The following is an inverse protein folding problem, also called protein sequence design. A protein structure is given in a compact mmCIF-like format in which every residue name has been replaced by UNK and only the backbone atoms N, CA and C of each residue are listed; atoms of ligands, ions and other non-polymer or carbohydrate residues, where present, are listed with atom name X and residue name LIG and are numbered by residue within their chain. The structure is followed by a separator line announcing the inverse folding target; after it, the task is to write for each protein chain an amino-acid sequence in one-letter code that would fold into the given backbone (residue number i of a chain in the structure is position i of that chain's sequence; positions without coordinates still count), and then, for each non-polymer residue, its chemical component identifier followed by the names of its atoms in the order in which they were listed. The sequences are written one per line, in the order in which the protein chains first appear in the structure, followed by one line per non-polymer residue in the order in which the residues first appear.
data_IF_916270619711
#
_entry.id   IF_916270619711
#
_cell.length_a   1.000
_cell.length_b   1.000
_cell.length_c   1.000
_cell.angle_alpha   90.00
_cell.angle_beta   90.00
_cell.angle_gamma   90.00
#
_symmetry.space_group_name_H-M   'P 1'
#
loop_
_entity.id
_entity.type
_entity.pdbx_description
1 polymer ?
#
# COMPACT_ATOMS: atom_id res chain seq x y z
N UNK A 1 -37.29 0.27 62.48
CA UNK A 1 -36.76 1.63 62.57
C UNK A 1 -35.38 1.93 62.01
N UNK A 2 -34.95 2.75 60.82
CA UNK A 2 -33.42 3.04 60.54
C UNK A 2 -32.20 1.80 61.09
N UNK A 3 -30.71 1.58 60.37
CA UNK A 3 -30.31 2.33 59.32
C UNK A 3 -28.85 1.93 58.92
N UNK A 4 -28.47 1.25 57.66
CA UNK A 4 -27.51 1.74 57.32
C UNK A 4 -26.10 2.07 58.38
N UNK A 5 -24.70 1.53 57.85
CA UNK A 5 -23.69 1.60 56.97
C UNK A 5 -22.63 0.91 56.50
N UNK A 6 -22.22 0.71 55.38
CA UNK A 6 -21.43 -0.31 54.78
C UNK A 6 -19.68 0.02 54.98
N UNK A 7 -18.47 -0.54 54.82
CA UNK A 7 -17.41 0.43 54.32
C UNK A 7 -16.60 -0.78 53.52
N UNK A 8 -16.47 -0.87 52.58
CA UNK A 8 -15.84 -1.28 52.04
C UNK A 8 -14.27 -0.99 51.31
N UNK A 9 -13.40 -2.18 51.57
CA UNK A 9 -11.88 -1.83 51.48
C UNK A 9 -11.42 -2.04 49.52
N UNK A 10 -10.88 -1.37 49.34
CA UNK A 10 -10.36 -1.79 47.94
C UNK A 10 -8.96 -1.78 48.39
N UNK A 11 -8.35 -2.75 47.98
CA UNK A 11 -7.08 -3.60 47.79
C UNK A 11 -6.21 -2.88 46.15
N UNK A 12 -5.48 -2.11 46.46
CA UNK A 12 -4.55 -1.89 45.25
C UNK A 12 -3.04 -2.48 45.08
N UNK A 13 -3.12 -3.75 44.50
CA UNK A 13 -1.71 -3.97 43.62
C UNK A 13 -1.13 -3.71 42.46
N UNK A 14 -0.16 -3.47 43.04
CA UNK A 14 1.28 -3.22 40.96
C UNK A 14 2.35 -3.99 42.02
N UNK A 15 2.34 -4.75 40.66
CA UNK A 15 3.57 -5.07 40.17
C UNK A 15 4.07 -4.10 39.49
N UNK A 16 5.31 -3.69 39.86
CA UNK A 16 6.46 -3.71 39.19
C UNK A 16 7.33 -4.33 38.11
N UNK A 17 7.26 -4.29 36.69
CA UNK A 17 7.63 -5.18 35.87
C UNK A 17 8.46 -3.97 34.55
N UNK A 18 10.01 -3.69 35.37
CA UNK A 18 10.63 -3.07 34.37
C UNK A 18 10.82 -3.72 32.80
N UNK A 19 10.08 -3.07 31.54
CA UNK A 19 10.39 -3.36 30.48
C UNK A 19 11.39 -2.78 29.78
N UNK A 20 12.42 -3.00 29.52
CA UNK A 20 13.54 -2.44 28.46
C UNK A 20 12.88 -2.18 26.70
N UNK A 21 12.85 -0.22 26.94
CA UNK A 21 12.41 0.05 26.01
C UNK A 21 13.33 -0.22 24.65
N UNK A 22 12.70 -0.88 23.96
CA UNK A 22 14.19 -0.90 22.58
C UNK A 22 12.88 -0.63 21.73
N UNK A 23 13.03 0.74 21.37
CA UNK A 23 12.39 0.99 20.32
C UNK A 23 13.07 0.87 18.94
N UNK A 24 12.29 0.01 18.57
CA UNK A 24 12.77 -0.95 17.09
C UNK A 24 12.38 0.20 16.18
N UNK A 25 13.42 1.41 15.47
CA UNK A 25 12.92 2.25 14.64
C UNK A 25 12.74 1.62 13.25
N UNK A 26 11.29 2.11 12.64
CA UNK A 26 11.11 1.88 11.35
C UNK A 26 11.06 2.71 10.20
N UNK A 27 11.74 1.98 8.93
CA UNK A 27 11.78 2.56 8.19
C UNK A 27 10.58 2.94 7.20
N UNK A 28 10.20 4.30 6.46
CA UNK A 28 8.94 4.64 5.93
C UNK A 28 9.69 5.23 4.67
N UNK A 29 9.27 4.45 3.39
CA UNK A 29 9.54 5.22 2.17
C UNK A 29 8.02 5.75 1.37
N UNK A 30 8.33 6.91 1.52
CA UNK A 30 7.29 7.61 0.48
C UNK A 30 7.65 7.51 -1.13
N UNK A 31 6.47 6.82 -1.99
CA UNK A 31 6.51 7.02 -3.24
C UNK A 31 5.53 7.84 -3.84
N UNK A 32 5.95 9.41 -4.00
CA UNK A 32 4.72 9.90 -4.80
C UNK A 32 4.93 10.07 -6.38
N UNK A 33 4.44 9.59 -7.05
CA UNK A 33 4.37 9.58 -8.47
C UNK A 33 4.18 10.96 -8.59
N UNK A 34 4.64 11.93 -9.29
CA UNK A 34 4.28 13.47 -9.47
C UNK A 34 4.13 13.07 -11.76
N UNK A 35 3.16 13.33 -12.52
CA UNK A 35 2.98 13.51 -13.51
C UNK A 35 3.25 14.86 -14.13
N UNK A 36 4.37 15.32 -14.33
CA UNK A 36 4.30 16.93 -14.87
C UNK A 36 4.23 16.88 -16.75
N UNK A 37 3.46 17.44 -17.16
CA UNK A 37 3.34 16.98 -18.34
C UNK A 37 3.87 18.85 -18.92
N UNK A 38 5.50 18.98 -19.51
CA UNK A 38 5.87 20.12 -19.83
C UNK A 38 4.64 20.58 -20.62
N UNK A 39 4.76 22.00 -20.52
CA UNK A 39 3.71 22.61 -21.74
C UNK A 39 4.97 23.21 -22.51
N UNK A 40 4.61 23.30 -23.66
CA UNK A 40 5.53 23.44 -24.74
C UNK A 40 5.57 25.20 -24.60
N UNK A 41 6.72 25.46 -23.87
CA UNK A 41 7.18 26.92 -23.41
C UNK A 41 7.54 27.83 -25.01
N UNK A 42 7.42 28.68 -25.34
CA UNK A 42 8.12 29.41 -26.38
C UNK A 42 9.37 29.75 -25.57
N UNK A 43 10.13 30.04 -26.30
CA UNK A 43 11.77 30.60 -25.54
C UNK A 43 11.60 32.23 -25.27
N UNK A 44 11.38 32.02 -24.01
CA UNK A 44 11.95 32.87 -23.09
C UNK A 44 11.28 33.08 -21.42
N UNK A 45 10.49 32.22 -21.51
CA UNK A 45 10.00 31.59 -20.07
C UNK A 45 10.46 30.77 -19.24
N UNK A 46 10.75 31.17 -17.61
CA UNK A 46 11.82 30.41 -16.68
C UNK A 46 10.69 29.29 -16.55
N UNK A 47 11.20 28.05 -16.46
CA UNK A 47 10.10 26.59 -16.22
C UNK A 47 9.83 26.64 -14.98
N UNK A 48 8.39 26.61 -14.94
CA UNK A 48 7.53 26.56 -13.86
C UNK A 48 8.11 25.14 -12.54
N UNK A 49 9.04 25.42 -11.52
CA UNK A 49 9.11 24.21 -10.56
C UNK A 49 8.21 23.63 -10.14
N UNK A 50 8.51 22.46 -9.97
CA UNK A 50 7.68 21.60 -9.16
C UNK A 50 7.78 21.45 -7.57
N UNK A 51 7.19 21.97 -6.78
CA UNK A 51 6.83 21.80 -5.37
C UNK A 51 6.38 20.88 -4.81
N UNK A 52 7.01 19.96 -4.34
CA UNK A 52 6.44 18.39 -3.77
C UNK A 52 7.34 19.13 -1.70
N UNK A 53 6.00 19.29 -1.24
CA UNK A 53 5.66 19.44 0.71
C UNK A 53 5.97 18.01 0.81
N UNK A 54 6.71 17.43 1.37
CA UNK A 54 6.77 16.23 2.35
C UNK A 54 6.42 16.70 4.17
N UNK A 55 5.60 15.42 4.49
CA UNK A 55 5.73 15.19 6.04
C UNK A 55 6.69 14.55 6.51
N UNK A 56 7.04 14.72 7.58
CA UNK A 56 8.59 13.68 8.66
C UNK A 56 7.42 12.80 8.68
N UNK A 57 7.59 11.22 8.65
CA UNK A 57 9.07 10.86 9.80
C UNK A 57 10.14 10.29 9.07
N UNK A 58 11.14 10.61 9.65
CA UNK A 58 12.29 9.69 10.12
C UNK A 58 11.93 8.24 8.94
N UNK A 59 13.23 8.49 8.06
CA UNK A 59 13.65 7.46 7.17
C UNK A 59 13.05 7.48 5.57
N UNK A 60 14.44 7.11 4.78
CA UNK A 60 14.08 6.80 3.58
C UNK A 60 13.13 6.90 2.77
N UNK A 61 12.71 8.19 1.71
CA UNK A 61 11.62 8.30 0.96
C UNK A 61 12.44 8.12 0.05
N UNK A 62 11.73 7.49 -1.16
CA UNK A 62 11.89 7.22 -2.29
C UNK A 62 10.91 8.09 -3.46
N UNK A 63 11.34 9.23 -3.72
CA UNK A 63 10.14 10.13 -4.82
C UNK A 63 10.76 9.39 -6.02
N UNK A 64 9.87 9.25 -6.75
CA UNK A 64 9.50 8.39 -8.05
C UNK A 64 9.31 10.51 -8.83
N UNK A 65 9.78 10.82 -9.42
CA UNK A 65 8.90 11.93 -10.27
C UNK A 65 9.33 11.17 -12.12
N UNK A 66 7.82 11.18 -12.54
CA UNK A 66 8.21 10.67 -13.97
C UNK A 66 7.67 12.08 -14.90
N UNK A 67 8.88 12.69 -15.34
CA UNK A 67 8.70 13.55 -16.59
C UNK A 67 9.10 13.47 -17.45
N UNK A 68 7.83 13.48 -19.10
CA UNK A 68 7.79 12.58 -20.21
C UNK A 68 8.37 14.45 -20.72
N UNK A 69 9.97 13.54 -21.38
CA UNK A 69 10.19 15.03 -22.40
C UNK A 69 9.78 14.17 -23.88
N UNK A 70 10.22 15.19 -24.82
CA UNK A 70 10.65 14.85 -25.75
C UNK A 70 11.52 14.37 -25.80
N UNK A 71 12.44 13.42 -26.82
CA UNK A 71 14.00 12.88 -27.34
C UNK A 71 14.62 14.00 -27.10
N UNK A 72 14.78 15.06 -26.70
CA UNK A 72 15.73 15.89 -27.45
C UNK A 72 16.24 17.10 -26.58
N UNK A 73 15.72 17.40 -24.97
CA UNK A 73 15.77 17.56 -23.85
C UNK A 73 16.42 17.14 -23.03
N UNK A 74 17.70 18.10 -22.46
CA UNK A 74 18.34 17.88 -20.99
C UNK A 74 17.46 18.76 -19.96
N UNK A 75 17.11 17.96 -19.36
CA UNK A 75 16.27 18.26 -18.33
C UNK A 75 17.27 18.30 -16.46
N UNK A 76 17.45 19.57 -16.06
CA UNK A 76 17.84 19.67 -15.22
C UNK A 76 16.67 19.35 -13.84
N UNK A 77 17.00 18.54 -12.92
CA UNK A 77 15.47 18.22 -11.52
C UNK A 77 16.59 18.60 -10.12
N UNK A 78 16.26 19.82 -10.08
CA UNK A 78 16.36 20.43 -8.56
C UNK A 78 15.47 19.83 -7.86
N UNK A 79 15.73 19.34 -6.55
CA UNK A 79 14.63 19.28 -6.10
C UNK A 79 15.41 19.58 -4.62
N UNK A 80 14.15 20.66 -3.90
CA UNK A 80 14.71 21.14 -2.69
C UNK A 80 13.75 21.04 -1.88
N UNK A 81 13.97 19.99 -0.90
CA UNK A 81 13.52 19.62 0.35
C UNK A 81 13.03 20.72 1.74
N UNK A 82 11.95 20.91 1.91
CA UNK A 82 11.74 22.01 2.37
C UNK A 82 10.16 21.20 3.51
N UNK A 83 11.02 21.55 4.91
CA UNK A 83 10.41 20.99 6.22
C UNK A 83 9.04 21.81 6.55
N UNK A 84 7.99 21.41 6.38
CA UNK A 84 6.55 22.05 7.54
C UNK A 84 7.32 22.20 9.21
N UNK A 85 6.82 23.27 9.04
CA UNK A 85 7.18 23.93 10.66
C UNK A 85 6.17 23.13 11.34
N UNK A 86 6.45 22.84 12.74
CA UNK A 86 5.80 22.22 13.67
C UNK A 86 5.93 23.62 14.72
N UNK A 87 4.91 24.46 15.44
CA UNK A 87 5.02 24.59 16.40
C UNK A 87 6.03 26.48 16.14
N UNK A 88 5.80 26.98 14.68
CA UNK A 88 6.96 28.42 14.73
C UNK A 88 8.27 27.97 15.36
N UNK A 89 9.16 26.83 15.36
CA UNK A 89 10.45 26.95 15.41
C UNK A 89 11.14 26.25 14.29
N UNK A 90 11.67 26.85 13.16
CA UNK A 90 12.33 26.01 12.04
C UNK A 90 13.58 25.15 13.07
N UNK A 91 13.87 24.02 13.40
CA UNK A 91 14.79 23.32 13.62
C UNK A 91 15.32 23.31 12.12
N UNK A 92 16.59 23.55 11.88
CA UNK A 92 17.02 23.58 10.47
C UNK A 92 17.85 22.18 10.71
N UNK A 93 17.23 20.86 9.93
CA UNK A 93 18.21 20.14 10.03
C UNK A 93 19.03 19.68 9.30
N UNK A 94 20.44 19.62 9.15
CA UNK A 94 21.86 19.48 8.78
C UNK A 94 21.87 18.33 8.19
N UNK A 95 20.67 17.66 8.09
CA UNK A 95 20.80 16.10 7.18
C UNK A 95 20.85 16.04 5.56
N UNK A 96 22.00 15.75 4.97
CA UNK A 96 22.39 15.90 3.59
C UNK A 96 21.44 14.88 3.47
N UNK A 97 20.49 14.81 2.67
CA UNK A 97 19.32 14.08 1.84
C UNK A 97 20.13 13.77 0.40
N UNK A 98 20.98 12.13 0.09
CA UNK A 98 21.52 12.01 -1.37
C UNK A 98 20.32 11.32 -1.48
N UNK A 99 19.93 11.64 -3.15
CA UNK A 99 19.07 11.05 -4.03
C UNK A 99 19.53 10.81 -4.91
N UNK A 100 19.04 9.40 -5.34
CA UNK A 100 19.62 9.03 -6.91
C UNK A 100 18.66 9.09 -8.05
N UNK A 101 18.79 9.89 -8.97
CA UNK A 101 17.82 10.40 -10.10
C UNK A 101 18.41 9.32 -11.37
N UNK A 102 17.66 8.42 -11.44
CA UNK A 102 17.44 7.44 -12.74
C UNK A 102 16.51 7.98 -13.71
N UNK A 103 17.17 8.04 -15.09
CA UNK A 103 16.89 8.20 -16.10
C UNK A 103 16.39 7.25 -16.75
N UNK A 104 15.10 6.56 -17.26
CA UNK A 104 15.00 5.88 -17.67
C UNK A 104 14.40 6.13 -19.25
N UNK A 105 14.49 5.17 -20.19
CA UNK A 105 13.75 5.27 -21.80
C UNK A 105 12.60 5.68 -21.56
N UNK A 106 11.63 4.52 -21.04
CA UNK A 106 10.37 4.15 -21.30
C UNK A 106 9.62 4.32 -20.21
N UNK A 107 7.95 4.33 -19.88
CA UNK A 107 7.44 3.76 -18.72
C UNK A 107 7.93 2.72 -18.38
N UNK A 108 7.28 1.80 -19.14
CA UNK A 108 7.53 0.40 -18.82
C UNK A 108 9.14 -0.30 -18.27
N UNK A 109 10.64 0.49 -18.26
CA UNK A 109 11.91 0.20 -17.92
C UNK A 109 11.29 0.77 -16.74
N UNK A 110 11.37 1.33 -16.39
CA UNK A 110 10.64 2.00 -14.68
C UNK A 110 9.55 1.05 -14.04
N UNK A 111 8.85 0.57 -14.57
CA UNK A 111 7.98 -0.15 -14.18
C UNK A 111 8.75 -1.86 -13.81
N UNK A 112 9.79 -2.27 -14.98
CA UNK A 112 10.49 -3.10 -14.95
C UNK A 112 11.27 -3.22 -13.90
N UNK A 113 12.16 -2.09 -13.69
CA UNK A 113 13.08 -1.83 -12.64
C UNK A 113 12.37 -2.15 -10.88
N UNK A 114 11.29 -1.95 -10.94
CA UNK A 114 10.34 -1.86 -9.52
C UNK A 114 10.25 -3.16 -9.05
N UNK A 115 10.67 -3.48 -7.98
CA UNK A 115 10.69 -4.57 -6.99
C UNK A 115 9.24 -4.92 -6.51
N UNK A 116 8.10 -5.51 -6.95
CA UNK A 116 7.14 -5.51 -6.58
C UNK A 116 6.97 -5.79 -4.49
N UNK A 117 7.60 -6.59 -4.64
CA UNK A 117 8.05 -6.48 -2.46
C UNK A 117 8.34 -5.52 -1.94
N UNK A 118 9.14 -4.48 -2.47
CA UNK A 118 9.66 -3.33 -1.89
C UNK A 118 8.75 -2.07 -1.99
N UNK A 119 7.82 -1.93 -3.25
CA UNK A 119 6.68 -1.74 -3.63
C UNK A 119 5.54 -1.60 -2.40
N UNK A 120 5.57 -3.14 -2.09
CA UNK A 120 4.56 -3.83 -1.16
C UNK A 120 5.09 -3.38 0.01
N UNK A 121 5.82 -3.21 0.67
CA UNK A 121 6.97 -2.85 2.10
C UNK A 121 6.50 -1.27 2.15
N UNK A 122 6.28 -1.02 1.59
CA UNK A 122 6.26 0.73 1.34
C UNK A 122 4.73 0.87 1.36
N UNK A 123 3.82 0.53 1.27
CA UNK A 123 3.03 1.12 0.29
C UNK A 123 1.90 1.40 1.73
N UNK A 124 1.70 3.18 1.48
CA UNK A 124 1.23 3.69 2.05
C UNK A 124 -0.16 4.21 2.33
N UNK A 125 -0.89 3.82 0.58
CA UNK A 125 -2.31 3.55 0.00
C UNK A 125 -2.77 2.40 -0.39
N UNK A 126 -3.89 2.70 -1.13
CA UNK A 126 -4.67 1.98 -1.93
C UNK A 126 -3.48 1.94 -3.70
N UNK A 127 -3.42 3.01 -3.54
CA UNK A 127 -2.53 2.68 -5.47
C UNK A 127 -1.61 1.81 -5.41
N UNK A 128 -0.38 2.31 -4.25
CA UNK A 128 0.66 1.53 -4.07
C UNK A 128 0.62 0.12 -4.15
N UNK A 129 -0.63 -0.02 -3.34
CA UNK A 129 -0.86 -1.85 -2.99
C UNK A 129 -1.43 -2.41 -4.56
N UNK A 130 -2.10 -2.19 -5.04
CA UNK A 130 -2.35 -1.92 -6.80
C UNK A 130 -1.16 -2.01 -7.52
N UNK A 131 -0.57 -1.30 -7.48
CA UNK A 131 0.81 -1.48 -8.04
C UNK A 131 1.61 -2.69 -7.70
N UNK A 132 1.58 -3.04 -6.32
CA UNK A 132 2.67 -3.93 -6.10
C UNK A 132 1.74 -5.33 -6.39
N UNK A 133 0.86 -5.29 -6.36
CA UNK A 133 0.07 -6.72 -7.12
C UNK A 133 0.29 -7.06 -8.96
N UNK A 134 0.05 -5.85 -8.91
CA UNK A 134 0.35 -5.60 -10.55
C UNK A 134 1.40 -6.39 -11.02
N UNK A 135 2.58 -5.57 -10.53
CA UNK A 135 3.85 -5.82 -10.73
C UNK A 135 4.28 -7.81 -9.92
N UNK A 136 3.74 -8.29 -9.21
CA UNK A 136 3.58 -9.38 -9.34
C UNK A 136 3.39 -10.46 -9.69
N UNK A 137 1.98 -10.04 -9.60
CA UNK A 137 1.05 -10.57 -11.00
C UNK A 137 1.76 -10.91 -12.49
N UNK A 138 3.08 -9.37 -12.99
CA UNK A 138 3.64 -9.66 -14.40
C UNK A 138 4.69 -10.76 -14.33
N UNK A 139 5.70 -10.54 -12.69
CA UNK A 139 6.35 -11.65 -12.47
C UNK A 139 6.09 -12.66 -12.03
N UNK A 140 4.99 -13.37 -11.59
CA UNK A 140 4.76 -14.73 -11.68
C UNK A 140 4.21 -14.84 -12.66
N UNK A 141 3.38 -14.39 -13.44
CA UNK A 141 2.86 -15.07 -15.21
C UNK A 141 3.54 -14.64 -16.05
N UNK A 142 4.86 -13.74 -15.85
CA UNK A 142 5.13 -13.43 -16.98
C UNK A 142 4.82 -12.71 -17.92
N UNK A 143 3.63 -11.77 -17.59
CA UNK A 143 2.90 -10.84 -18.30
C UNK A 143 4.38 -9.56 -18.55
N UNK A 144 3.66 -9.28 -19.84
CA UNK A 144 4.41 -7.66 -19.96
C UNK A 144 3.87 -6.47 -19.03
N UNK A 145 4.76 -5.87 -18.57
CA UNK A 145 4.44 -4.34 -18.07
C UNK A 145 4.73 -3.23 -19.22
N UNK A 146 4.69 -3.23 -20.52
CA UNK A 146 4.30 -2.54 -21.45
C UNK A 146 2.84 -1.54 -21.35
N UNK A 147 1.71 -2.33 -21.08
CA UNK A 147 0.48 -1.97 -20.82
C UNK A 147 -0.36 -1.88 -19.78
N UNK A 148 -0.68 -1.38 -19.38
CA UNK A 148 -1.53 -1.00 -17.73
C UNK A 148 -2.68 -0.62 -18.67
N UNK A 149 -4.26 -1.55 -18.37
CA UNK A 149 -3.97 -2.36 -17.07
C UNK A 149 -3.26 -3.47 -17.90
N UNK A 150 -2.87 -4.41 -17.15
CA UNK A 150 -2.30 -6.10 -17.54
C UNK A 150 -3.00 -6.80 -18.78
N UNK A 151 -3.17 -7.26 -19.74
CA UNK A 151 -3.55 -7.60 -20.39
C UNK A 151 -4.21 -9.18 -19.98
N UNK A 152 -5.29 -9.51 -20.15
CA UNK A 152 -5.58 -10.97 -19.87
C UNK A 152 -5.51 -10.94 -18.09
N UNK A 153 -5.42 -10.40 -17.35
CA UNK A 153 -5.55 -9.60 -15.67
C UNK A 153 -6.94 -9.30 -15.55
N UNK A 154 -7.81 -9.64 -15.37
CA UNK A 154 -9.19 -9.22 -14.83
C UNK A 154 -8.96 -8.13 -14.10
N UNK A 155 -10.06 -7.16 -13.88
CA UNK A 155 -9.94 -5.40 -13.11
C UNK A 155 -9.84 -6.30 -12.04
N UNK A 156 -9.25 -5.00 -11.05
CA UNK A 156 -9.42 -5.18 -9.67
C UNK A 156 -9.12 -4.29 -8.70
N UNK A 157 -9.40 -3.89 -7.35
CA UNK A 157 -9.62 -3.06 -6.51
C UNK A 157 -8.46 -3.71 -4.57
N UNK A 158 -8.49 -2.37 -4.38
CA UNK A 158 -8.33 -2.51 -2.90
C UNK A 158 -9.06 -2.05 -1.88
N UNK A 159 -9.59 -3.00 -1.26
CA UNK A 159 -10.49 -2.13 0.13
C UNK A 159 -10.53 -2.07 0.87
N UNK A 160 -11.02 -0.98 1.64
CA UNK A 160 -10.47 0.51 2.46
C UNK A 160 -9.87 -0.37 4.02
N UNK A 161 -10.54 -1.70 3.88
CA UNK A 161 -9.69 -2.68 5.03
C UNK A 161 -8.74 -3.51 4.89
N UNK A 162 -8.32 -3.61 3.43
CA UNK A 162 -6.53 -4.33 2.93
C UNK A 162 -5.74 -4.09 3.11
N UNK A 163 -5.37 -2.72 3.59
CA UNK A 163 -4.22 -2.06 4.25
C UNK A 163 -3.93 -2.05 5.46
N UNK A 164 -5.17 -1.62 6.72
CA UNK A 164 -5.34 -1.49 7.51
C UNK A 164 -4.73 -3.14 8.07
N UNK A 165 -5.44 -4.06 8.10
CA UNK A 165 -5.68 -5.64 7.98
C UNK A 165 -4.12 -5.80 7.79
N UNK A 166 -3.30 -5.77 6.56
CA UNK A 166 -2.41 -6.39 6.22
C UNK A 166 -1.23 -5.55 7.44
N UNK A 167 -1.10 -4.24 7.87
CA UNK A 167 -0.44 -3.65 9.42
C UNK A 167 -0.94 -4.24 10.02
N UNK A 168 -1.96 -4.54 10.79
CA UNK A 168 -2.08 -5.08 11.77
C UNK A 168 -1.82 -6.80 12.21
N UNK A 169 -1.33 -7.62 11.02
CA UNK A 169 -1.12 -8.94 11.30
C UNK A 169 0.78 -8.90 10.56
N UNK A 170 1.22 -7.72 10.16
CA UNK A 170 2.55 -7.73 9.92
C UNK A 170 2.85 -8.22 8.52
N UNK A 171 1.39 -8.16 7.83
CA UNK A 171 1.94 -8.72 6.38
C UNK A 171 2.38 -7.73 5.23
N UNK A 172 2.87 -6.50 5.72
CA UNK A 172 3.10 -5.26 4.66
C UNK A 172 4.90 -5.55 5.12
N UNK A 173 5.33 -6.11 5.92
CA UNK A 173 7.08 -5.69 6.76
C UNK A 173 7.26 -6.97 5.71
N UNK A 174 9.08 -7.08 5.58
CA UNK A 174 9.34 -7.90 4.60
C UNK A 174 9.16 -9.35 5.91
N UNK A 175 9.08 -10.38 4.99
CA UNK A 175 8.29 -11.40 5.81
C UNK A 175 7.81 -12.20 5.02
N UNK A 176 7.77 -13.89 5.63
CA UNK A 176 7.08 -15.05 4.58
C UNK A 176 5.90 -14.68 4.68
N UNK A 177 4.89 -13.99 5.65
CA UNK A 177 3.20 -14.05 5.53
C UNK A 177 3.08 -12.91 4.28
N UNK A 178 3.88 -11.90 3.92
CA UNK A 178 3.99 -10.79 2.94
C UNK A 178 4.10 -11.00 1.44
N UNK A 179 4.94 -12.04 1.64
CA UNK A 179 5.38 -12.48 0.09
C UNK A 179 4.52 -13.52 0.04
N UNK A 180 3.51 -14.42 0.63
CA UNK A 180 2.47 -14.91 0.78
C UNK A 180 1.26 -14.27 0.41
N UNK A 181 0.62 -13.32 1.30
CA UNK A 181 -0.44 -12.65 0.38
C UNK A 181 0.00 -12.04 -0.90
N UNK A 182 1.05 -11.39 -1.09
CA UNK A 182 1.01 -11.03 -2.27
C UNK A 182 1.03 -11.69 -3.39
N UNK A 183 1.80 -12.62 -3.58
CA UNK A 183 1.99 -14.05 -3.95
C UNK A 183 0.51 -14.34 -4.64
N UNK A 184 -0.35 -14.75 -3.64
CA UNK A 184 -1.92 -14.91 -3.07
C UNK A 184 -3.14 -14.36 -3.76
N UNK A 185 -2.58 -12.93 -4.11
CA UNK A 185 -3.35 -11.76 -4.50
C UNK A 185 -2.91 -12.06 -6.12
N UNK A 186 -2.32 -12.03 -6.75
CA UNK A 186 -1.44 -12.67 -8.28
C UNK A 186 -2.88 -13.70 -8.56
N UNK A 187 -2.33 -14.89 -7.64
CA UNK A 187 -2.87 -16.14 -7.96
C UNK A 187 -4.47 -16.08 -8.11
N UNK A 188 -5.00 -15.18 -6.86
CA UNK A 188 -6.28 -15.00 -7.08
C UNK A 188 -6.75 -14.12 -8.58
N UNK A 189 -6.35 -13.33 -8.81
CA UNK A 189 -6.72 -12.37 -10.53
C UNK A 189 -6.24 -13.32 -11.66
N UNK A 190 -4.82 -14.24 -11.93
CA UNK A 190 -5.08 -14.52 -12.74
C UNK A 190 -4.59 -16.40 -12.93
N UNK A 191 -4.96 -17.02 -11.65
CA UNK A 191 -4.69 -18.91 -11.57
C UNK A 191 -5.73 -19.29 -10.27
N UNK A 192 -6.99 -18.78 -10.73
CA UNK A 192 -8.12 -19.16 -9.76
C UNK A 192 -8.15 -20.57 -9.24
N UNK A 193 -7.29 -21.41 -10.30
CA UNK A 193 -7.16 -23.02 -9.45
C UNK A 193 -6.31 -23.36 -8.86
N UNK A 194 -5.06 -22.52 -8.62
CA UNK A 194 -3.95 -22.26 -7.51
C UNK A 194 -4.19 -21.66 -6.63
N UNK A 195 -4.58 -20.43 -6.19
CA UNK A 195 -5.80 -19.87 -5.50
C UNK A 195 -6.12 -21.12 -4.26
N UNK A 196 -7.53 -21.75 -5.16
CA UNK A 196 -8.05 -22.97 -4.43
C UNK A 196 -9.17 -21.55 -3.67
N UNK A 197 -9.92 -20.71 -4.27
CA UNK A 197 -10.54 -20.04 -3.60
C UNK A 197 -11.77 -20.87 -2.99
N UNK A 198 -12.33 -20.82 -1.65
CA UNK A 198 -13.47 -20.67 -1.28
C UNK A 198 -14.51 -20.03 -0.61
N UNK A 199 -16.26 -20.24 -1.27
CA UNK A 199 -17.00 -19.47 -1.14
C UNK A 199 -17.20 -19.08 0.70
N UNK A 200 -17.55 -17.77 1.12
CA UNK A 200 -17.73 -17.27 2.09
C UNK A 200 -19.03 -17.27 3.01
N UNK A 201 -19.96 -17.59 1.40
CA UNK A 201 -21.47 -17.69 1.62
C UNK A 201 -22.16 -16.29 2.23
N UNK A 202 -21.61 -15.62 1.42
CA UNK A 202 -22.20 -14.44 1.66
C UNK A 202 -22.34 -13.52 0.48
N UNK A 203 -23.04 -12.81 0.68
CA UNK A 203 -23.60 -11.90 -0.86
C UNK A 203 -23.46 -10.39 -0.32
N UNK A 204 -22.78 -9.52 -0.92
CA UNK A 204 -23.58 -8.16 -0.50
C UNK A 204 -24.32 -7.58 -0.96
N UNK A 205 -25.11 -6.79 -0.32
CA UNK A 205 -26.19 -6.09 -0.60
C UNK A 205 -25.83 -4.96 -1.44
N UNK A 206 -25.99 -4.34 -2.54
CA UNK A 206 -25.90 -3.31 -3.33
C UNK A 206 -25.04 -3.49 -4.66
N UNK A 207 -24.61 -4.65 -4.63
CA UNK A 207 -23.58 -4.85 -5.94
C UNK A 207 -23.58 -6.35 -5.99
N UNK A 208 -24.15 -7.07 -5.43
CA UNK A 208 -24.03 -8.51 -5.88
C UNK A 208 -22.91 -9.66 -5.74
N UNK A 209 -22.25 -8.75 -5.27
CA UNK A 209 -20.82 -9.12 -4.95
C UNK A 209 -20.60 -10.97 -4.07
N UNK A 210 -20.05 -11.19 -4.11
CA UNK A 210 -20.15 -12.68 -3.63
C UNK A 210 -18.42 -12.77 -2.58
N UNK A 211 -18.37 -13.16 -1.77
CA UNK A 211 -17.43 -13.31 -1.04
C UNK A 211 -16.40 -14.41 -1.26
N UNK A 212 -15.17 -14.65 -1.01
CA UNK A 212 -14.17 -15.78 -1.11
C UNK A 212 -13.31 -15.61 -0.54
N UNK A 213 -12.54 -16.65 -0.36
CA UNK A 213 -11.52 -16.50 0.72
C UNK A 213 -10.19 -18.09 0.54
N UNK A 214 -9.40 -17.30 0.84
CA UNK A 214 -8.27 -18.13 0.37
C UNK A 214 -7.04 -17.87 1.30
N UNK A 215 -7.15 -19.33 1.59
CA UNK A 215 -6.23 -19.99 2.57
C UNK A 215 -4.40 -19.64 2.53
N UNK A 216 -3.82 -18.74 3.68
CA UNK A 216 -2.59 -18.04 3.04
C UNK A 216 -1.53 -18.78 3.62
N UNK A 217 -1.52 -19.49 5.36
CA UNK A 217 -0.70 -20.52 5.81
C UNK A 217 -1.48 -21.73 5.88
N UNK A 218 -0.71 -22.42 6.10
CA UNK A 218 -0.98 -23.93 6.11
C UNK A 218 -0.88 -24.32 8.07
N UNK A 219 -0.07 -23.77 8.83
CA UNK A 219 -0.60 -24.09 10.41
C UNK A 219 -0.07 -22.67 10.96
N UNK A 220 -0.73 -23.07 12.43
CA UNK A 220 -0.41 -22.73 13.76
C UNK A 220 -1.65 -21.33 13.78
N UNK A 221 -1.43 -20.25 13.13
CA UNK A 221 -2.23 -19.20 13.18
C UNK A 221 -3.48 -18.99 11.99
N UNK A 222 -3.34 -19.95 10.75
CA UNK A 222 -4.14 -20.11 9.63
C UNK A 222 -4.58 -18.72 9.37
N UNK A 223 -3.94 -18.10 8.61
CA UNK A 223 -4.32 -16.52 8.12
C UNK A 223 -5.76 -16.87 6.53
N UNK A 224 -6.11 -16.23 6.14
CA UNK A 224 -7.05 -16.03 5.37
C UNK A 224 -7.14 -14.77 4.46
N UNK A 225 -6.60 -15.07 3.11
CA UNK A 225 -7.27 -13.60 2.47
C UNK A 225 -8.76 -13.75 2.07
N UNK A 226 -9.16 -12.44 2.18
CA UNK A 226 -11.00 -12.68 1.53
C UNK A 226 -10.95 -11.51 0.72
N UNK A 227 -11.89 -11.25 -0.03
CA UNK A 227 -11.97 -11.05 -1.19
C UNK A 227 -13.30 -11.00 -1.88
N UNK A 228 -13.86 -10.38 -2.95
CA UNK A 228 -15.26 -9.96 -3.09
C UNK A 228 -15.17 -9.98 -4.84
N UNK A 229 -16.08 -11.21 -5.19
CA UNK A 229 -15.75 -11.11 -6.39
C UNK A 229 -17.24 -10.78 -6.88
N UNK A 230 -17.31 -9.33 -8.08
CA UNK A 230 -17.96 -8.76 -9.09
C UNK A 230 -18.92 -9.40 -9.63
N UNK A 231 -20.17 -9.35 -10.03
CA UNK A 231 -20.76 -9.90 -11.18
C UNK A 231 -19.78 -9.16 -12.64
N UNK A 232 -19.80 -8.40 -12.77
CA UNK A 232 -18.70 -7.60 -13.64
C UNK A 232 -17.20 -8.30 -13.68
N UNK A 233 -17.18 -9.56 -13.37
CA UNK A 233 -15.53 -10.31 -13.59
C UNK A 233 -14.65 -9.63 -12.29
N UNK A 234 -15.00 -8.14 -11.55
CA UNK A 234 -13.83 -7.43 -11.21
C UNK A 234 -13.27 -8.05 -10.01
N UNK A 235 -12.39 -7.85 -9.12
CA UNK A 235 -12.14 -8.18 -8.30
C UNK A 235 -11.81 -7.42 -7.01
N UNK A 236 -12.05 -7.29 -5.65
CA UNK A 236 -11.69 -6.42 -4.70
C UNK A 236 -11.21 -7.27 -3.66
N UNK A 237 -10.39 -7.06 -3.01
CA UNK A 237 -9.15 -7.12 -1.95
C UNK A 237 -9.92 -6.71 -0.92
N UNK A 238 -10.73 -7.34 0.27
CA UNK A 238 -11.33 -7.11 1.14
C UNK A 238 -10.28 -6.75 2.67
N UNK A 239 -9.99 -7.56 2.75
CA UNK A 239 -9.00 -7.96 4.17
C UNK A 239 -8.13 -9.17 4.13
N UNK A 240 -7.45 -9.08 5.19
CA UNK A 240 -6.43 -10.57 5.60
C UNK A 240 -7.14 -10.63 7.10
N UNK A 241 -6.95 -11.82 7.71
CA UNK A 241 -7.81 -11.95 8.66
C UNK A 241 -7.03 -13.84 9.62
N UNK A 242 -6.88 -13.95 10.56
CA UNK A 242 -6.51 -15.51 11.44
C UNK A 242 -8.26 -16.02 11.14
N UNK A 243 -7.98 -17.39 11.24
CA UNK A 243 -9.21 -18.17 10.99
C UNK A 243 -10.18 -18.17 11.65
N UNK A 244 -10.21 -17.72 12.76
CA UNK A 244 -11.35 -17.12 13.84
C UNK A 244 -12.00 -15.89 13.25
N UNK A 245 -11.39 -14.99 13.27
CA UNK A 245 -11.63 -13.49 12.78
C UNK A 245 -12.53 -13.71 11.28
N UNK A 246 -13.50 -14.40 10.99
CA UNK A 246 -13.88 -14.26 10.03
C UNK A 246 -14.90 -13.41 9.55
N UNK A 247 -14.86 -12.16 9.20
CA UNK A 247 -15.25 -11.02 8.75
C UNK A 247 -14.78 -10.75 7.59
N UNK A 248 -15.22 -10.36 6.64
CA UNK A 248 -14.86 -10.06 5.59
C UNK A 248 -15.51 -8.41 5.42
N UNK A 249 -14.86 -7.68 5.33
CA UNK A 249 -14.92 -6.15 5.41
C UNK A 249 -15.80 -5.30 4.13
N UNK A 250 -16.82 -5.06 4.15
CA UNK A 250 -17.95 -4.30 3.40
C UNK A 250 -16.67 -3.22 2.99
N UNK A 251 -15.74 -3.04 1.44
CA UNK A 251 -15.43 -2.26 1.20
C UNK A 251 -16.03 -0.69 0.84
N UNK A 252 -15.25 0.16 1.05
CA UNK A 252 -16.20 1.71 -0.09
C UNK A 252 -15.12 1.74 -1.08
N UNK A 253 -14.93 0.95 -2.59
CA UNK A 253 -14.32 0.75 -3.62
C UNK A 253 -14.15 2.32 -4.27
N UNK A 254 -15.69 2.91 -4.29
CA UNK A 254 -15.83 4.40 -4.92
C UNK A 254 -15.03 5.31 -4.53
N UNK A 255 -14.30 5.44 -2.72
CA UNK A 255 -12.99 6.36 -2.17
C UNK A 255 -11.92 6.25 -3.64
N UNK A 256 -11.50 5.35 -3.48
CA UNK A 256 -10.45 5.05 -4.45
C UNK A 256 -10.29 4.87 -6.10
N UNK A 257 -10.14 5.84 -6.36
CA UNK A 257 -9.59 6.09 -7.58
C UNK A 257 -8.81 5.68 -8.93
N UNK A 258 -8.09 4.57 -8.02
CA UNK A 258 -7.53 3.64 -8.42
C UNK A 258 -8.09 2.97 -9.78
N UNK A 259 -9.10 2.75 -8.96
CA UNK A 259 -10.50 1.64 -10.44
C UNK A 259 -10.61 1.89 -11.77
N UNK A 260 -10.18 3.43 -11.77
CA UNK A 260 -10.24 4.14 -13.00
C UNK A 260 -9.13 4.76 -13.81
N UNK A 261 -7.72 4.32 -13.08
CA UNK A 261 -6.95 4.70 -13.87
C UNK A 261 -5.79 3.18 -14.48
N UNK A 262 -6.47 2.53 -14.36
CA UNK A 262 -5.66 1.41 -15.31
C UNK A 262 -7.07 1.20 -16.56
#
# INVERSE_FOLDING_TARGET
MASASARSRTVSYFPDSSMSRQRCARTRAFTRVLSTRAGVGIQGEEPAGVTTCLRPPWWRSVIGITTAFPCDQTVEIRAEVSFLERQGKIEQCNEKVEAEVRVVGWPSDYLGSLDAGVVWEHADDAVQLHLAICLETANVHGISLNELPLKGVPPFCIGSEFLPSLRSHGALSKGTLANVVRVKCSQVLFSKGQAKPKSFKETRSGDEAEAFRVHLSKDHEAFRLMYWARPDGSTEFANIGVKQELSICKGDFRIHAAARYC
#
